data_IF_636945744075
#
_entry.id   IF_636945744075
#
_cell.length_a   1.000
_cell.length_b   1.000
_cell.length_c   1.000
_cell.angle_alpha   90.00
_cell.angle_beta   90.00
_cell.angle_gamma   90.00
#
_symmetry.space_group_name_H-M   'P 1'
#
loop_
_entity.id
_entity.type
_entity.pdbx_description
1 polymer ?
#
# COMPACT_ATOMS: atom_id res chain seq x y z
N UNK A 1 -42.32 -37.75 -27.79
CA UNK A 1 -41.58 -37.11 -27.70
C UNK A 1 -40.12 -37.41 -27.98
N UNK A 2 -39.58 -36.59 -28.80
CA UNK A 2 -38.69 -37.14 -29.76
C UNK A 2 -37.52 -36.92 -28.96
N UNK A 3 -36.26 -38.18 -28.29
CA UNK A 3 -34.91 -38.06 -28.28
C UNK A 3 -34.29 -36.92 -28.79
N UNK A 4 -34.16 -36.55 -30.03
CA UNK A 4 -34.03 -35.55 -31.18
C UNK A 4 -34.28 -33.78 -30.83
N UNK A 5 -35.59 -33.89 -30.09
CA UNK A 5 -35.71 -32.48 -29.73
C UNK A 5 -34.99 -32.22 -28.24
N UNK A 6 -35.04 -33.37 -27.27
CA UNK A 6 -34.11 -33.42 -26.32
C UNK A 6 -32.61 -33.23 -26.40
N UNK A 7 -32.10 -33.88 -27.54
CA UNK A 7 -30.91 -34.11 -27.59
C UNK A 7 -30.24 -32.43 -27.97
N UNK A 8 -31.18 -31.70 -28.65
CA UNK A 8 -31.04 -30.14 -29.14
C UNK A 8 -31.15 -28.86 -28.20
N UNK A 9 -31.79 -29.66 -27.08
CA UNK A 9 -32.22 -28.44 -26.16
C UNK A 9 -31.24 -28.34 -24.97
N UNK A 10 -30.79 -30.17 -24.80
CA UNK A 10 -29.31 -29.94 -24.27
C UNK A 10 -28.30 -29.47 -24.84
N UNK A 11 -28.16 -29.29 -26.15
CA UNK A 11 -26.78 -28.75 -27.24
C UNK A 11 -26.92 -27.07 -26.75
N UNK A 12 -28.22 -26.69 -26.63
CA UNK A 12 -28.12 -25.17 -26.36
C UNK A 12 -27.81 -24.46 -25.15
N UNK A 13 -28.38 -25.53 -24.30
CA UNK A 13 -28.44 -25.52 -22.83
C UNK A 13 -26.91 -25.41 -22.35
N UNK A 14 -26.41 -26.51 -22.87
CA UNK A 14 -24.81 -26.24 -22.73
C UNK A 14 -24.06 -25.43 -23.28
N UNK A 15 -24.39 -24.93 -24.76
CA UNK A 15 -23.82 -23.73 -25.26
C UNK A 15 -23.71 -22.43 -24.68
N UNK A 16 -25.59 -22.07 -24.18
CA UNK A 16 -25.75 -21.14 -23.34
C UNK A 16 -25.18 -21.28 -22.17
N UNK A 17 -24.37 -22.33 -21.64
CA UNK A 17 -24.31 -22.29 -20.26
C UNK A 17 -22.12 -21.98 -20.05
N UNK A 18 -22.01 -22.28 -21.62
CA UNK A 18 -20.32 -22.18 -21.90
C UNK A 18 -20.12 -20.45 -22.47
N UNK A 19 -20.89 -19.97 -23.16
CA UNK A 19 -21.13 -18.69 -23.62
C UNK A 19 -20.86 -17.85 -21.81
N UNK A 20 -21.91 -18.15 -20.92
CA UNK A 20 -22.13 -17.31 -19.87
C UNK A 20 -21.00 -17.38 -19.09
N UNK A 21 -20.59 -18.46 -19.17
CA UNK A 21 -19.44 -18.89 -17.91
C UNK A 21 -18.05 -17.96 -18.46
N UNK A 22 -18.27 -17.67 -19.58
CA UNK A 22 -17.01 -17.64 -20.71
C UNK A 22 -16.89 -15.97 -20.28
N UNK A 23 -18.29 -15.39 -20.68
CA UNK A 23 -18.64 -13.99 -20.24
C UNK A 23 -18.20 -13.37 -18.60
N UNK A 24 -18.75 -14.43 -18.02
CA UNK A 24 -18.25 -14.12 -16.17
C UNK A 24 -16.72 -14.08 -15.91
N UNK A 25 -16.04 -15.07 -17.16
CA UNK A 25 -14.22 -15.20 -16.47
C UNK A 25 -13.96 -13.58 -17.36
N UNK A 26 -13.93 -13.38 -18.49
CA UNK A 26 -13.56 -11.63 -19.17
C UNK A 26 -14.03 -10.78 -18.12
N UNK A 27 -14.89 -10.78 -17.95
CA UNK A 27 -15.57 -10.07 -16.20
C UNK A 27 -14.58 -9.99 -15.48
N UNK A 28 -14.03 -10.88 -14.81
CA UNK A 28 -13.56 -10.90 -13.79
C UNK A 28 -12.08 -11.01 -13.95
N UNK A 29 -11.68 -11.30 -15.38
CA UNK A 29 -9.80 -10.47 -15.95
C UNK A 29 -10.14 -9.25 -16.18
N UNK A 30 -11.13 -8.75 -16.71
CA UNK A 30 -11.08 -7.49 -16.95
C UNK A 30 -10.94 -6.43 -14.91
N UNK A 31 -11.80 -6.76 -14.34
CA UNK A 31 -11.41 -6.58 -12.95
C UNK A 31 -10.47 -6.50 -12.44
N UNK A 32 -9.56 -7.78 -12.58
CA UNK A 32 -8.61 -7.99 -12.18
C UNK A 32 -7.31 -7.41 -12.75
N UNK A 33 -7.72 -6.86 -13.89
CA UNK A 33 -6.76 -6.22 -14.34
C UNK A 33 -6.73 -4.68 -14.19
N UNK A 34 -7.87 -4.19 -14.09
CA UNK A 34 -8.05 -3.08 -13.52
C UNK A 34 -7.93 -2.51 -12.19
N UNK A 35 -8.04 -3.50 -11.28
CA UNK A 35 -7.48 -3.72 -9.41
C UNK A 35 -5.96 -3.25 -10.08
N UNK A 36 -5.01 -4.30 -10.61
CA UNK A 36 -3.41 -4.38 -10.57
C UNK A 36 -3.46 -2.74 -11.25
N UNK A 37 -3.81 -2.21 -11.98
CA UNK A 37 -3.56 -0.79 -12.55
C UNK A 37 -4.12 0.21 -11.12
N UNK A 38 -5.04 0.21 -10.46
CA UNK A 38 -5.28 0.84 -9.51
C UNK A 38 -3.84 0.58 -8.41
N UNK A 39 -3.55 -0.11 -7.81
CA UNK A 39 -2.55 -0.60 -7.10
C UNK A 39 -1.28 0.39 -7.51
N UNK A 40 -1.09 -0.18 -8.91
CA UNK A 40 0.15 1.06 -9.59
C UNK A 40 0.10 2.27 -9.63
N UNK A 41 -0.82 2.71 -9.91
CA UNK A 41 -1.04 4.43 -9.29
C UNK A 41 -1.30 4.99 -7.88
N UNK A 42 -1.76 4.05 -7.23
CA UNK A 42 -1.54 4.39 -5.67
C UNK A 42 -0.62 4.20 -4.99
N UNK A 43 0.51 3.60 -5.60
CA UNK A 43 2.07 3.25 -5.56
C UNK A 43 2.64 4.42 -6.43
N UNK A 44 2.66 5.21 -7.49
CA UNK A 44 3.10 6.20 -7.83
C UNK A 44 2.52 7.59 -6.83
N UNK A 45 0.98 7.63 -6.25
CA UNK A 45 1.02 8.66 -5.29
C UNK A 45 1.56 8.55 -3.80
N UNK A 46 1.64 6.90 -3.66
CA UNK A 46 2.52 7.38 -2.36
C UNK A 46 3.79 7.45 -1.91
N UNK A 47 4.67 7.42 -3.52
CA UNK A 47 5.88 7.79 -3.94
C UNK A 47 6.37 9.31 -3.94
N UNK A 48 5.10 10.03 -4.43
CA UNK A 48 4.77 11.30 -5.24
C UNK A 48 4.90 12.08 -3.47
N UNK A 49 3.29 11.54 -2.51
CA UNK A 49 3.90 12.62 -1.22
C UNK A 49 5.21 12.29 -0.92
N UNK A 50 5.49 11.11 -0.69
CA UNK A 50 7.05 10.58 0.04
C UNK A 50 8.20 11.52 -0.30
N UNK A 51 8.18 11.66 -1.45
CA UNK A 51 8.52 12.74 -2.01
C UNK A 51 8.73 14.64 -1.53
N UNK A 52 7.49 14.74 -1.96
CA UNK A 52 6.75 16.12 -1.30
C UNK A 52 6.55 16.28 0.25
N UNK A 53 6.68 15.39 0.63
CA UNK A 53 6.84 15.66 2.29
C UNK A 53 8.44 15.89 2.36
N UNK A 54 9.37 14.98 1.79
CA UNK A 54 10.89 15.17 1.82
C UNK A 54 11.21 16.64 1.38
N UNK A 55 10.57 17.42 0.02
CA UNK A 55 10.85 18.73 -0.44
C UNK A 55 10.04 19.53 1.07
N UNK A 56 9.46 19.60 1.68
CA UNK A 56 8.77 20.35 2.22
C UNK A 56 9.57 20.65 3.82
N UNK A 57 10.21 19.73 4.42
CA UNK A 57 10.88 19.43 5.64
C UNK A 57 12.45 20.16 5.20
N UNK A 58 12.84 19.81 3.83
CA UNK A 58 14.28 20.57 3.30
C UNK A 58 13.89 22.01 3.15
N UNK A 59 12.68 22.74 3.00
CA UNK A 59 12.55 24.07 2.80
C UNK A 59 12.52 24.42 4.09
N UNK A 60 11.57 23.71 5.02
CA UNK A 60 11.63 24.07 6.08
C UNK A 60 12.72 24.06 7.18
N UNK A 61 13.91 23.31 6.99
CA UNK A 61 14.98 22.89 7.47
C UNK A 61 15.97 23.97 7.41
N UNK A 62 16.55 24.31 6.02
CA UNK A 62 16.66 25.62 5.33
C UNK A 62 16.56 26.68 5.58
N UNK A 63 15.25 27.00 6.01
CA UNK A 63 14.71 28.34 5.94
C UNK A 63 14.27 29.24 4.66
N UNK A 64 14.32 28.57 3.12
CA UNK A 64 13.57 28.65 2.36
C UNK A 64 12.21 28.61 2.11
N UNK A 65 11.74 29.90 1.02
CA UNK A 65 10.40 29.49 1.02
C UNK A 65 10.11 28.34 -0.39
N UNK A 66 8.87 28.13 0.46
CA UNK A 66 8.35 26.75 -1.06
C UNK A 66 8.43 27.26 -2.25
N UNK A 67 9.43 26.77 -2.97
CA UNK A 67 9.53 27.06 -4.18
C UNK A 67 8.64 26.06 -5.26
N UNK A 68 7.37 27.10 -5.85
CA UNK A 68 6.54 26.57 -6.36
C UNK A 68 6.16 25.46 -7.53
N UNK A 69 7.22 25.97 -8.23
CA UNK A 69 8.34 25.19 -8.89
C UNK A 69 8.42 24.03 -9.07
N UNK A 70 9.09 23.66 -7.94
CA UNK A 70 9.74 22.33 -7.40
C UNK A 70 8.13 21.70 -7.31
N UNK A 71 7.14 21.72 -6.22
CA UNK A 71 6.36 21.28 -5.44
C UNK A 71 4.89 20.70 -6.61
N UNK A 72 4.75 21.43 -7.92
CA UNK A 72 4.08 21.85 -8.34
C UNK A 72 3.84 20.12 -9.39
N UNK A 73 5.14 19.84 -10.10
CA UNK A 73 4.70 18.49 -10.78
C UNK A 73 4.50 17.56 -9.66
N UNK A 74 4.87 17.38 -8.67
CA UNK A 74 4.55 16.15 -7.89
C UNK A 74 3.06 16.35 -7.57
N UNK A 75 2.64 17.13 -7.23
CA UNK A 75 1.12 17.44 -6.88
C UNK A 75 0.12 17.46 -8.12
N UNK A 76 0.79 17.78 -9.26
CA UNK A 76 0.35 17.32 -10.79
C UNK A 76 0.17 15.66 -10.80
N UNK A 77 1.29 15.12 -10.34
CA UNK A 77 1.27 13.41 -10.50
C UNK A 77 0.42 12.77 -9.55
N UNK A 78 0.23 13.63 -8.54
CA UNK A 78 -0.52 12.86 -7.41
C UNK A 78 -2.35 12.99 -8.35
N UNK A 79 -2.46 13.96 -8.63
CA UNK A 79 -4.08 14.49 -8.99
C UNK A 79 -4.23 13.78 -10.38
N UNK A 80 -3.25 13.42 -11.06
CA UNK A 80 -3.18 12.74 -12.68
C UNK A 80 -3.57 11.14 -12.00
N UNK A 81 -2.93 11.02 -11.25
CA UNK A 81 -2.88 9.44 -10.87
C UNK A 81 -4.21 9.40 -10.15
N UNK A 82 -4.55 9.85 -8.76
CA UNK A 82 -6.12 10.19 -8.30
C UNK A 82 -7.25 10.27 -9.67
N UNK A 83 -6.91 11.00 -10.50
CA UNK A 83 -7.86 10.96 -11.42
C UNK A 83 -8.58 9.21 -12.41
N UNK A 84 -6.94 9.02 -12.87
CA UNK A 84 -6.63 7.12 -13.34
C UNK A 84 -7.75 6.52 -12.74
N UNK A 85 -7.86 6.19 -10.63
CA UNK A 85 -8.11 5.63 -9.86
C UNK A 85 -9.70 5.85 -10.49
N UNK A 86 -10.33 6.88 -10.40
CA UNK A 86 -11.40 7.04 -10.24
C UNK A 86 -12.10 6.52 -11.88
N UNK A 87 -11.27 6.54 -12.74
CA UNK A 87 -11.79 6.20 -14.09
C UNK A 87 -11.59 4.85 -13.70
N UNK A 88 -10.30 4.29 -13.41
CA UNK A 88 -10.60 2.96 -13.60
C UNK A 88 -11.93 1.97 -12.63
N UNK A 89 -12.02 2.84 -11.37
CA UNK A 89 -13.20 2.38 -10.44
C UNK A 89 -14.50 2.51 -11.36
N UNK A 90 -14.65 3.75 -11.83
CA UNK A 90 -15.90 3.62 -12.78
C UNK A 90 -15.90 2.77 -13.74
N UNK A 91 -14.94 2.53 -14.82
CA UNK A 91 -14.74 1.20 -15.61
C UNK A 91 -15.17 -0.29 -14.67
N UNK A 92 -15.00 -0.53 -13.77
CA UNK A 92 -14.86 -1.49 -12.92
C UNK A 92 -16.73 -1.95 -12.58
N UNK A 93 -16.83 -0.80 -11.84
CA UNK A 93 -18.15 -0.52 -12.02
C UNK A 93 -19.25 -1.29 -12.92
N UNK A 94 -19.14 -0.45 -14.15
CA UNK A 94 -19.51 -0.20 -15.66
C UNK A 94 -19.60 -2.61 -16.01
N UNK A 95 -18.48 -2.69 -15.86
CA UNK A 95 -17.80 -3.84 -16.43
C UNK A 95 -18.68 -4.92 -15.26
N UNK A 96 -19.22 -4.65 -13.95
CA UNK A 96 -19.33 -4.95 -13.23
C UNK A 96 -21.42 -5.27 -13.25
N UNK A 97 -22.06 -4.12 -13.55
CA UNK A 97 -22.95 -3.84 -14.12
C UNK A 97 -23.36 -4.58 -15.19
N UNK A 98 -22.86 -4.71 -15.99
CA UNK A 98 -22.93 -5.77 -17.40
C UNK A 98 -22.59 -7.44 -17.28
N UNK A 99 -22.63 -7.61 -15.76
CA UNK A 99 -22.87 -9.01 -15.43
C UNK A 99 -24.45 -8.96 -14.24
N UNK A 100 -24.83 -7.88 -14.41
CA UNK A 100 -26.07 -8.26 -13.81
C UNK A 100 -27.70 -8.15 -14.61
N UNK A 101 -27.24 -8.16 -16.06
CA UNK A 101 -28.23 -8.13 -16.76
C UNK A 101 -28.31 -9.88 -17.19
N UNK A 102 -30.29 -10.10 -16.50
CA UNK A 102 -30.67 -11.58 -16.28
C UNK A 102 -30.08 -12.56 -17.21
N UNK A 103 -29.22 -13.49 -16.35
CA UNK A 103 -29.41 -15.20 -17.29
C UNK A 103 -29.66 -15.62 -15.35
N UNK A 104 -30.97 -16.28 -14.95
CA UNK A 104 -31.29 -16.50 -14.30
C UNK A 104 -32.01 -17.73 -15.28
N UNK A 105 -31.49 -18.46 -15.29
CA UNK A 105 -31.08 -19.89 -15.12
C UNK A 105 -31.12 -20.63 -13.71
N UNK A 106 -31.94 -21.80 -13.04
CA UNK A 106 -31.75 -21.90 -12.38
C UNK A 106 -30.70 -22.50 -11.77
N UNK A 107 -30.14 -21.96 -11.14
CA UNK A 107 -28.54 -22.47 -10.39
C UNK A 107 -28.87 -23.93 -9.57
N UNK A 108 -28.51 -24.45 -10.70
CA UNK A 108 -28.27 -25.95 -10.20
C UNK A 108 -27.00 -25.97 -8.87
N UNK A 109 -27.40 -26.30 -7.88
CA UNK A 109 -26.55 -25.80 -6.22
C UNK A 109 -25.15 -26.26 -6.66
N UNK A 110 -24.56 -25.30 -6.89
CA UNK A 110 -23.05 -25.69 -6.69
C UNK A 110 -22.87 -25.69 -4.84
N UNK A 111 -23.74 -26.55 -4.16
CA UNK A 111 -23.35 -27.21 -2.66
C UNK A 111 -22.12 -27.78 -2.85
N UNK A 112 -21.11 -27.95 -3.05
CA UNK A 112 -20.21 -28.93 -3.13
C UNK A 112 -18.94 -28.24 -3.56
N UNK A 113 -18.52 -27.02 -2.86
CA UNK A 113 -16.83 -26.84 -2.79
C UNK A 113 -16.55 -26.04 -1.26
N UNK A 114 -17.17 -26.53 -0.36
CA UNK A 114 -17.06 -25.93 1.21
C UNK A 114 -16.37 -27.01 1.72
N UNK A 115 -14.71 -27.05 1.45
CA UNK A 115 -13.78 -27.59 2.09
C UNK A 115 -12.12 -27.31 1.45
N UNK A 116 -11.87 -26.23 2.43
CA UNK A 116 -10.33 -26.21 2.24
C UNK A 116 -9.99 -24.53 2.29
N UNK A 117 -10.43 -24.44 3.79
CA UNK A 117 -9.68 -23.35 4.64
C UNK A 117 -8.51 -24.13 5.24
N UNK A 118 -7.32 -23.53 4.47
CA UNK A 118 -5.95 -23.24 5.78
C UNK A 118 -6.18 -22.92 6.74
N UNK A 119 -6.64 -23.01 8.21
CA UNK A 119 -6.45 -22.87 9.12
C UNK A 119 -4.69 -22.68 8.92
N UNK A 120 -4.85 -21.09 9.54
CA UNK A 120 -3.11 -20.77 9.99
C UNK A 120 -3.74 -20.77 11.20
N UNK A 121 -3.17 -21.91 11.66
CA UNK A 121 -2.77 -21.99 13.17
C UNK A 121 -2.11 -21.17 13.71
N UNK A 122 -2.63 -20.03 14.82
CA UNK A 122 -1.80 -19.31 15.44
C UNK A 122 -1.56 -20.16 16.16
N UNK A 123 -0.10 -20.54 15.95
CA UNK A 123 1.22 -20.42 17.27
C UNK A 123 1.80 -19.30 17.72
N UNK A 124 0.72 -19.20 18.55
CA UNK A 124 1.28 -18.29 19.94
C UNK A 124 2.82 -18.94 20.76
N UNK A 125 3.63 -18.59 20.38
CA UNK A 125 4.57 -18.61 21.24
C UNK A 125 4.55 -18.14 22.44
N UNK A 126 3.77 -18.23 23.90
CA UNK A 126 4.16 -18.01 24.77
C UNK A 126 4.93 -18.56 26.02
N UNK A 127 5.62 -17.54 25.39
CA UNK A 127 6.80 -17.81 26.68
C UNK A 127 6.70 -16.15 27.79
N UNK A 128 6.54 -16.10 28.63
CA UNK A 128 6.04 -14.86 29.76
C UNK A 128 6.84 -15.32 30.85
N UNK A 129 6.76 -14.59 31.71
CA UNK A 129 8.09 -12.93 31.40
C UNK A 129 8.99 -13.41 32.87
N UNK A 130 10.23 -12.00 32.75
CA UNK A 130 10.69 -11.84 33.47
C UNK A 130 10.30 -10.45 33.46
N UNK A 131 9.44 -9.92 34.68
CA UNK A 131 9.30 -8.30 35.14
C UNK A 131 10.77 -8.31 36.14
N UNK A 132 11.23 -7.43 35.75
CA UNK A 132 12.41 -6.82 36.97
C UNK A 132 12.01 -5.09 36.38
N UNK A 133 11.35 -4.50 36.99
CA UNK A 133 11.40 -3.01 37.18
C UNK A 133 12.08 -2.74 38.33
N UNK A 134 13.22 -1.45 38.63
CA UNK A 134 14.04 -1.21 39.61
C UNK A 134 15.45 -1.87 39.23
N UNK A 135 16.18 -0.71 38.77
CA UNK A 135 17.40 -0.41 39.63
C UNK A 135 17.16 -0.80 41.55
N UNK A 136 17.71 -1.33 41.86
CA UNK A 136 19.46 -1.01 42.28
C UNK A 136 20.36 -2.14 42.45
N UNK A 137 21.72 -1.51 41.75
CA UNK A 137 22.72 -2.26 42.90
C UNK A 137 23.81 -3.38 42.06
N UNK A 138 24.51 -3.53 41.49
CA UNK A 138 26.37 -2.75 41.75
C UNK A 138 26.53 -4.78 42.28
N UNK A 139 28.14 -3.75 41.83
CA UNK A 139 29.38 -4.79 42.60
C UNK A 139 29.59 -5.96 41.47
N UNK A 140 30.77 -6.36 40.89
CA UNK A 140 32.25 -5.76 41.42
C UNK A 140 32.83 -6.95 40.10
N UNK A 141 34.08 -6.01 39.66
CA UNK A 141 34.56 -4.97 39.89
C UNK A 141 35.50 -5.19 38.41
N UNK A 142 36.42 -3.91 38.25
CA UNK A 142 37.82 -3.32 37.57
C UNK A 142 38.18 -4.20 36.40
N UNK A 143 38.45 -3.24 35.09
CA UNK A 143 38.99 -1.93 34.89
C UNK A 143 40.86 -2.09 34.53
N UNK A 144 41.45 -1.09 34.09
CA UNK A 144 41.14 -0.41 33.24
C UNK A 144 42.66 -0.46 31.82
N UNK A 145 42.30 0.50 31.05
CA UNK A 145 43.47 1.34 30.75
C UNK A 145 42.97 2.37 29.90
N UNK A 146 43.53 3.62 29.86
CA UNK A 146 42.75 5.22 29.86
C UNK A 146 43.24 6.03 28.69
N UNK A 147 43.09 6.98 28.92
CA UNK A 147 42.88 8.13 28.27
C UNK A 147 43.95 8.70 27.91
N UNK A 148 44.17 10.08 26.72
CA UNK A 148 44.88 11.05 26.61
C UNK A 148 44.04 11.80 26.14
N UNK A 149 43.34 12.64 27.00
CA UNK A 149 43.69 14.38 26.85
C UNK A 149 43.29 15.30 25.62
N UNK A 150 43.08 16.30 25.92
CA UNK A 150 42.41 17.08 25.00
C UNK A 150 43.13 18.48 24.93
N UNK A 151 43.28 19.76 24.66
CA UNK A 151 42.57 20.65 25.19
C UNK A 151 41.57 21.43 24.15
N UNK A 152 40.46 21.90 24.18
CA UNK A 152 39.95 23.10 24.60
C UNK A 152 40.57 24.43 23.75
N UNK A 153 39.90 24.94 22.67
CA UNK A 153 40.41 26.26 22.35
C UNK A 153 39.23 27.06 23.11
N UNK A 154 40.01 27.97 23.96
CA UNK A 154 39.42 28.91 24.67
C UNK A 154 39.17 30.21 23.66
N UNK A 155 38.09 30.84 24.20
CA UNK A 155 37.73 32.07 23.28
C UNK A 155 38.53 33.41 24.43
N UNK A 156 39.10 33.96 23.22
CA UNK A 156 39.47 35.46 23.90
C UNK A 156 38.98 36.42 23.20
N UNK A 157 38.20 36.95 23.71
CA UNK A 157 37.79 38.70 23.70
C UNK A 157 39.57 39.15 24.12
N UNK A 158 39.21 40.08 22.76
CA UNK A 158 40.04 41.38 22.64
C UNK A 158 39.21 42.53 22.46
N UNK A 159 39.04 42.92 24.21
CA UNK A 159 39.00 44.34 23.96
C UNK A 159 40.18 45.05 23.84
N UNK A 160 39.83 46.31 22.24
CA UNK A 160 41.11 46.78 23.12
C UNK A 160 41.36 47.86 22.02
N UNK A 161 40.36 49.02 23.29
CA UNK A 161 40.85 50.19 23.19
C UNK A 161 41.81 51.12 22.28
N UNK A 162 41.23 52.39 21.32
CA UNK A 162 42.03 53.95 21.41
C UNK A 162 43.13 53.91 20.12
N UNK A 163 42.40 54.57 19.12
CA UNK A 163 43.68 55.93 19.31
C UNK A 163 42.90 56.49 18.51
N UNK A 164 42.60 57.94 19.01
CA UNK A 164 42.48 59.19 18.57
C UNK A 164 43.50 59.43 17.70
N UNK A 165 43.10 60.47 16.33
CA UNK A 165 43.58 61.79 15.82
C UNK A 165 42.73 62.84 15.08
#
# INVERSE_FOLDING_TARGET
MNLTENFESVKKFAVDAAQTATQKAKILAAVAKANVSIYAEEDKIRKAEAQLGKLYYRDYAVGEEMDTAEYLPWCQKIDESKKLIAELKDYIDDVKAANETPSEAPAASAEDFADAQPEQEQTASKEAPCACTETPCCCEQAAPEAPAETPEIKIEVVDGEDKAE
#
